data_IF_804841215087
#
_entry.id   IF_804841215087
#
_cell.length_a   1.000
_cell.length_b   1.000
_cell.length_c   1.000
_cell.angle_alpha   90.00
_cell.angle_beta   90.00
_cell.angle_gamma   90.00
#
_symmetry.space_group_name_H-M   'P 1'
#
loop_
_entity.id
_entity.type
_entity.pdbx_description
1 polymer ?
#
# COMPACT_ATOMS: atom_id res chain seq x y z
N UNK A 1 57.53 14.31 4.89
CA UNK A 1 57.34 14.74 6.47
C UNK A 1 57.09 15.93 6.16
N UNK A 2 56.00 16.85 6.88
CA UNK A 2 55.62 17.96 7.83
C UNK A 2 55.73 17.84 8.90
N UNK A 3 56.53 18.80 9.47
CA UNK A 3 56.44 19.01 11.29
C UNK A 3 55.53 19.79 11.56
N UNK A 4 54.28 19.57 12.70
CA UNK A 4 53.63 19.66 13.24
C UNK A 4 54.05 20.50 14.59
N UNK A 5 53.84 21.96 14.40
CA UNK A 5 54.52 22.60 15.09
C UNK A 5 53.37 22.33 16.51
N UNK A 6 53.92 22.54 17.84
CA UNK A 6 53.81 22.84 18.79
C UNK A 6 52.89 23.97 19.47
N UNK A 7 51.72 24.24 19.38
CA UNK A 7 51.50 25.71 20.10
C UNK A 7 51.75 25.71 21.79
N UNK A 8 51.80 26.45 22.45
CA UNK A 8 51.85 26.40 23.89
C UNK A 8 51.06 26.66 24.53
N UNK A 9 50.35 25.78 25.41
CA UNK A 9 49.25 26.11 26.44
C UNK A 9 49.62 27.21 27.46
N UNK A 10 49.24 28.43 27.09
CA UNK A 10 49.19 29.36 27.67
C UNK A 10 48.37 29.12 29.23
N UNK A 11 48.75 28.73 30.39
CA UNK A 11 47.84 28.43 31.82
C UNK A 11 47.16 30.13 32.64
N UNK A 12 46.22 30.42 31.64
CA UNK A 12 44.74 31.21 32.10
C UNK A 12 44.94 31.21 33.69
N UNK A 13 45.79 32.30 34.45
CA UNK A 13 45.56 32.14 36.15
C UNK A 13 44.38 32.80 35.86
N UNK A 14 43.24 32.18 36.65
CA UNK A 14 42.04 33.28 37.09
C UNK A 14 42.62 33.76 38.37
N UNK A 15 42.11 34.94 38.42
CA UNK A 15 42.39 35.79 39.49
C UNK A 15 40.75 36.36 39.88
N UNK A 16 40.78 35.37 41.54
CA UNK A 16 39.43 34.91 42.38
C UNK A 16 38.96 36.44 42.68
N UNK A 17 37.97 36.84 41.94
CA UNK A 17 37.15 37.82 42.24
C UNK A 17 36.51 38.08 43.77
N UNK A 18 36.88 39.35 44.26
CA UNK A 18 36.23 39.31 45.90
C UNK A 18 34.84 38.96 46.23
N UNK A 19 34.60 37.97 47.53
CA UNK A 19 33.76 37.77 48.21
C UNK A 19 32.68 39.08 48.02
N UNK A 20 31.55 39.23 47.08
CA UNK A 20 30.56 40.08 47.39
C UNK A 20 29.73 39.83 48.72
N UNK A 21 29.62 40.71 49.20
CA UNK A 21 29.14 40.71 50.57
C UNK A 21 27.63 41.21 50.73
N UNK A 22 26.92 40.29 49.91
CA UNK A 22 25.28 40.49 50.07
C UNK A 22 25.10 40.94 51.30
N UNK A 23 24.71 42.56 51.71
CA UNK A 23 23.74 43.01 52.86
C UNK A 23 22.40 42.35 52.22
N UNK A 24 22.22 41.47 52.65
CA UNK A 24 20.76 41.19 52.86
C UNK A 24 19.98 41.98 53.83
N UNK A 25 19.06 42.85 53.21
CA UNK A 25 18.25 43.65 54.88
C UNK A 25 17.49 42.66 55.11
N UNK A 26 18.10 42.76 56.57
CA UNK A 26 17.13 42.00 57.66
C UNK A 26 15.37 42.73 58.23
N UNK A 27 14.82 42.74 56.98
CA UNK A 27 13.58 42.69 57.29
C UNK A 27 13.21 41.03 57.90
N UNK A 28 13.34 41.03 59.07
CA UNK A 28 11.96 39.82 59.93
C UNK A 28 11.01 40.11 58.99
N UNK A 29 10.78 39.20 58.20
CA UNK A 29 9.42 39.11 57.60
C UNK A 29 8.76 38.64 58.68
N UNK A 30 7.01 38.62 59.10
CA UNK A 30 6.57 38.12 60.34
C UNK A 30 6.07 36.42 59.53
N UNK A 31 5.15 35.66 60.29
CA UNK A 31 4.84 34.49 59.46
C UNK A 31 3.83 34.65 58.62
N UNK A 32 3.11 36.22 59.02
CA UNK A 32 1.54 36.36 58.93
C UNK A 32 2.06 37.13 57.25
N UNK A 33 3.46 37.70 56.98
CA UNK A 33 3.52 38.20 55.82
C UNK A 33 3.74 37.01 54.79
N UNK A 34 4.48 36.10 55.05
CA UNK A 34 4.84 34.94 54.16
C UNK A 34 3.51 34.11 53.71
N UNK A 35 2.60 34.02 54.65
CA UNK A 35 1.77 33.49 54.88
C UNK A 35 0.68 34.38 53.27
N UNK A 36 0.69 35.24 53.67
CA UNK A 36 0.38 36.37 52.68
C UNK A 36 0.94 36.38 51.02
N UNK A 37 2.23 36.49 50.98
CA UNK A 37 3.24 36.35 49.55
C UNK A 37 2.55 34.51 49.13
N UNK A 38 2.82 33.79 49.64
CA UNK A 38 2.50 32.30 49.09
C UNK A 38 1.30 32.43 49.04
N UNK A 39 0.10 32.56 49.10
CA UNK A 39 -1.31 32.63 48.74
C UNK A 39 -1.41 33.58 47.25
N UNK A 40 -0.25 34.44 46.99
CA UNK A 40 -0.74 35.29 45.86
C UNK A 40 0.55 34.45 45.29
N UNK A 41 1.69 33.43 44.98
CA UNK A 41 2.71 33.00 44.63
C UNK A 41 1.98 31.75 43.78
N UNK A 42 0.90 31.10 44.50
CA UNK A 42 0.33 29.70 44.05
C UNK A 42 -1.31 29.84 43.02
N UNK A 43 -1.26 31.16 43.48
CA UNK A 43 -2.80 31.77 42.50
C UNK A 43 -1.99 32.12 41.08
N UNK A 44 -0.88 32.63 40.89
CA UNK A 44 -0.38 33.05 39.92
C UNK A 44 0.38 31.99 39.02
N UNK A 45 0.78 31.03 39.66
CA UNK A 45 1.37 30.00 39.04
C UNK A 45 0.14 28.79 38.31
N UNK A 46 -0.93 29.01 39.16
CA UNK A 46 -2.02 28.19 38.90
C UNK A 46 -2.61 28.79 37.76
N UNK A 47 -2.56 29.93 37.46
CA UNK A 47 -2.87 31.09 36.15
C UNK A 47 -2.56 30.48 34.85
N UNK A 48 -1.17 30.24 35.26
CA UNK A 48 0.39 30.12 34.45
C UNK A 48 -0.27 29.00 33.71
N UNK A 49 -0.25 27.27 35.11
CA UNK A 49 -0.49 26.42 34.43
C UNK A 49 -1.92 26.34 33.51
N UNK A 50 -2.80 26.83 33.67
CA UNK A 50 -4.16 26.84 33.18
C UNK A 50 -3.70 27.82 32.06
N UNK A 51 -3.61 28.80 31.65
CA UNK A 51 -2.44 28.75 30.26
C UNK A 51 -2.00 28.14 29.89
N UNK A 52 -0.85 27.30 29.86
CA UNK A 52 -0.26 26.53 29.02
C UNK A 52 -0.66 25.33 28.81
N UNK A 53 -1.95 25.01 29.82
CA UNK A 53 -2.63 23.50 29.60
C UNK A 53 -3.49 23.89 28.34
N UNK A 54 -4.06 24.75 28.31
CA UNK A 54 -5.35 25.49 27.50
C UNK A 54 -3.98 25.69 25.95
N UNK A 55 -3.06 26.28 25.95
CA UNK A 55 -2.25 26.32 24.64
C UNK A 55 -1.64 24.59 24.80
N UNK A 56 -1.52 23.88 25.27
CA UNK A 56 -1.31 22.09 24.94
C UNK A 56 -2.46 21.70 23.96
N UNK A 57 -3.53 21.79 24.83
CA UNK A 57 -4.77 21.28 24.25
C UNK A 57 -4.86 22.01 22.79
N UNK A 58 -4.81 23.37 22.53
CA UNK A 58 -4.90 23.91 20.87
C UNK A 58 -3.68 22.92 20.04
N UNK A 59 -2.32 22.92 20.60
CA UNK A 59 -1.04 22.27 20.04
C UNK A 59 -1.23 20.90 19.64
N UNK A 60 -2.32 20.46 20.51
CA UNK A 60 -2.56 18.72 20.39
C UNK A 60 -3.81 18.51 19.30
N UNK A 61 -4.59 19.68 19.24
CA UNK A 61 -5.98 19.96 18.55
C UNK A 61 -5.08 19.76 16.57
N UNK A 62 -4.30 21.07 16.69
CA UNK A 62 -3.31 21.66 15.80
C UNK A 62 -2.57 20.31 14.83
N UNK A 63 -1.99 19.19 15.79
CA UNK A 63 -0.88 17.87 15.64
C UNK A 63 -2.32 16.94 14.73
N UNK A 64 -3.27 16.87 15.75
CA UNK A 64 -4.07 15.88 15.26
C UNK A 64 -4.96 16.14 13.74
N UNK A 65 -4.90 17.46 13.58
CA UNK A 65 -5.76 18.00 12.27
C UNK A 65 -4.39 17.91 11.05
N UNK A 66 -3.03 18.04 11.48
CA UNK A 66 -2.56 18.24 10.54
C UNK A 66 -2.04 16.61 9.88
N UNK A 67 -1.95 15.84 10.89
CA UNK A 67 -1.76 14.61 10.51
C UNK A 67 -3.03 14.07 9.66
N UNK A 68 -4.10 14.31 9.81
CA UNK A 68 -5.24 14.13 9.09
C UNK A 68 -4.96 14.84 7.62
N UNK A 69 -4.53 15.78 7.39
CA UNK A 69 -4.21 16.66 6.53
C UNK A 69 -3.36 15.50 5.65
N UNK A 70 -2.15 15.05 6.45
CA UNK A 70 -1.06 14.50 5.87
C UNK A 70 -1.84 13.23 5.06
N UNK A 71 -2.70 12.47 5.72
CA UNK A 71 -3.33 10.94 5.57
C UNK A 71 -3.95 11.48 3.92
N UNK A 72 -4.62 12.75 3.88
CA UNK A 72 -5.74 13.04 2.85
C UNK A 72 -4.78 13.53 2.07
N UNK A 73 -3.27 13.97 1.75
CA UNK A 73 -2.74 14.39 0.51
C UNK A 73 -1.73 12.94 0.41
N UNK A 74 -1.10 11.66 1.36
CA UNK A 74 -0.91 10.76 0.45
C UNK A 74 -1.83 9.85 -0.13
N UNK A 75 -2.97 9.69 0.08
CA UNK A 75 -4.41 9.32 -0.79
C UNK A 75 -4.16 10.01 -1.96
N UNK A 76 -4.35 11.41 -1.87
CA UNK A 76 -4.80 11.80 -2.85
C UNK A 76 -2.94 12.20 -3.78
N UNK A 77 -2.01 11.54 -3.78
CA UNK A 77 -1.03 11.38 -4.44
C UNK A 77 -1.13 10.19 -4.68
N UNK A 78 -1.48 9.29 -4.24
CA UNK A 78 -1.50 7.71 -4.52
C UNK A 78 -2.76 7.63 -5.46
N UNK A 79 -4.06 8.68 -5.69
CA UNK A 79 -4.80 8.49 -6.73
C UNK A 79 -4.49 9.61 -7.94
N UNK A 80 -3.50 10.20 -7.60
CA UNK A 80 -3.16 11.22 -8.97
C UNK A 80 -1.81 10.49 -9.63
N UNK A 81 -1.27 8.99 -8.73
CA UNK A 81 -0.32 8.20 -9.77
C UNK A 81 -1.28 7.68 -11.06
N UNK A 82 -0.55 7.80 -11.88
CA UNK A 82 -0.70 7.06 -13.13
C UNK A 82 -1.33 5.79 -12.55
N UNK A 83 -2.59 5.15 -12.81
CA UNK A 83 -3.11 3.94 -12.60
C UNK A 83 -2.32 2.78 -13.18
N UNK A 84 -1.49 2.06 -12.69
CA UNK A 84 -0.99 1.14 -13.27
C UNK A 84 -1.38 -0.18 -14.03
N UNK A 85 -1.55 -0.37 -15.13
CA UNK A 85 -2.42 -1.36 -16.01
C UNK A 85 -1.97 -2.66 -15.24
N UNK A 86 -3.24 -3.59 -15.46
CA UNK A 86 -3.58 -4.63 -14.78
C UNK A 86 -2.26 -5.75 -15.54
N UNK A 87 -2.29 -5.08 -17.44
CA UNK A 87 -0.59 -5.33 -17.56
C UNK A 87 0.47 -5.49 -17.12
N UNK A 88 0.89 -4.55 -16.84
CA UNK A 88 1.98 -4.10 -16.43
C UNK A 88 2.05 -4.87 -14.86
N UNK A 89 1.17 -4.92 -13.93
CA UNK A 89 1.02 -5.57 -12.56
C UNK A 89 1.28 -7.04 -13.12
N UNK A 90 0.49 -7.61 -14.13
CA UNK A 90 1.00 -9.25 -14.45
C UNK A 90 2.77 -9.03 -15.10
N UNK A 91 3.06 -8.18 -15.51
CA UNK A 91 4.29 -8.50 -16.51
C UNK A 91 5.25 -8.47 -15.34
N UNK A 92 5.16 -7.36 -14.52
CA UNK A 92 6.01 -7.07 -12.73
C UNK A 92 6.80 -8.47 -12.06
N UNK A 93 5.07 -9.16 -11.40
CA UNK A 93 5.02 -10.57 -11.22
C UNK A 93 5.75 -11.79 -11.95
N UNK A 94 5.41 -11.71 -12.81
CA UNK A 94 6.16 -12.58 -13.96
C UNK A 94 7.11 -12.54 -14.23
N UNK A 95 7.97 -11.34 -14.39
CA UNK A 95 9.60 -11.15 -13.90
C UNK A 95 9.80 -12.06 -13.55
N UNK A 96 9.57 -12.38 -11.92
CA UNK A 96 10.37 -13.20 -11.19
C UNK A 96 10.01 -15.17 -11.36
N UNK A 97 10.85 -15.15 -11.28
CA UNK A 97 11.22 -17.30 -11.45
C UNK A 97 9.61 -17.74 -10.38
N UNK A 98 9.71 -17.46 -9.51
CA UNK A 98 8.77 -17.62 -8.33
C UNK A 98 7.03 -17.02 -8.75
N UNK A 99 7.37 -16.11 -9.21
CA UNK A 99 5.82 -15.61 -9.61
C UNK A 99 5.41 -16.40 -10.92
N UNK A 100 6.14 -16.84 -11.96
CA UNK A 100 5.99 -17.84 -12.90
C UNK A 100 5.61 -18.95 -12.67
N UNK A 101 6.07 -19.61 -11.73
CA UNK A 101 5.70 -20.54 -11.07
C UNK A 101 4.57 -20.60 -10.29
N UNK A 102 4.46 -19.81 -9.45
CA UNK A 102 2.98 -19.36 -8.74
C UNK A 102 1.70 -19.41 -9.68
N UNK A 103 2.11 -18.56 -11.00
CA UNK A 103 1.03 -18.03 -12.33
C UNK A 103 0.42 -19.80 -12.88
N UNK A 104 1.72 -20.65 -13.22
CA UNK A 104 1.41 -21.39 -13.56
C UNK A 104 1.04 -22.85 -12.78
N UNK A 105 1.38 -23.06 -11.36
CA UNK A 105 0.34 -23.62 -10.46
C UNK A 105 -0.96 -23.30 -10.24
N UNK A 106 -1.09 -21.82 -10.32
CA UNK A 106 -2.87 -21.47 -10.61
C UNK A 106 -3.27 -21.48 -11.34
N UNK A 107 -3.04 -21.83 -12.51
CA UNK A 107 -3.01 -22.32 -14.27
C UNK A 107 -3.57 -23.66 -14.16
N UNK A 108 -2.35 -24.27 -13.70
CA UNK A 108 -3.12 -25.76 -12.99
C UNK A 108 -4.28 -26.19 -12.68
N UNK A 109 -4.16 -25.27 -10.88
CA UNK A 109 -5.31 -25.93 -10.05
C UNK A 109 -6.35 -25.24 -10.47
N UNK A 110 -6.67 -24.25 -11.86
CA UNK A 110 -7.83 -23.72 -12.36
C UNK A 110 -8.27 -24.96 -13.37
N UNK A 111 -7.18 -24.90 -14.47
CA UNK A 111 -7.35 -25.96 -15.64
C UNK A 111 -8.00 -27.60 -15.06
N UNK A 112 -7.80 -27.83 -13.77
CA UNK A 112 -8.08 -28.94 -13.31
C UNK A 112 -9.74 -28.57 -12.79
N UNK A 113 -10.45 -27.85 -12.14
CA UNK A 113 -11.75 -27.53 -11.96
C UNK A 113 -12.37 -27.31 -13.76
N UNK A 114 -11.92 -26.36 -14.43
CA UNK A 114 -12.47 -26.71 -15.85
C UNK A 114 -12.71 -27.76 -16.32
N UNK A 115 -11.80 -28.59 -16.13
CA UNK A 115 -11.97 -29.85 -16.28
C UNK A 115 -13.20 -31.08 -15.42
N UNK A 116 -13.29 -30.91 -14.46
CA UNK A 116 -14.34 -30.95 -13.63
C UNK A 116 -15.58 -30.57 -13.90
N UNK A 117 -16.17 -29.19 -14.48
CA UNK A 117 -16.62 -28.70 -14.81
C UNK A 117 -17.62 -29.22 -16.11
N UNK A 118 -16.31 -29.45 -16.84
CA UNK A 118 -16.85 -30.11 -18.28
C UNK A 118 -17.07 -31.34 -18.31
N UNK A 119 -16.63 -32.32 -17.27
CA UNK A 119 -16.96 -33.93 -17.36
C UNK A 119 -18.37 -33.54 -16.65
N UNK A 120 -18.65 -32.71 -15.37
CA UNK A 120 -19.98 -31.90 -15.42
C UNK A 120 -21.34 -32.43 -15.95
N UNK A 121 -20.65 -31.28 -17.06
CA UNK A 121 -22.13 -30.96 -18.84
C UNK A 121 -21.90 -29.80 -18.14
N UNK A 122 -21.30 -28.66 -17.07
CA UNK A 122 -22.12 -27.59 -16.47
C UNK A 122 -20.89 -26.16 -17.51
N UNK A 123 -19.96 -27.02 -17.89
CA UNK A 123 -18.41 -26.11 -19.18
C UNK A 123 -18.96 -26.65 -20.53
N UNK A 124 -18.89 -26.10 -21.88
CA UNK A 124 -18.63 -26.60 -22.83
C UNK A 124 -17.05 -27.16 -22.89
N UNK A 125 -16.89 -28.30 -23.54
CA UNK A 125 -15.23 -28.76 -23.96
C UNK A 125 -14.65 -27.30 -24.90
N UNK A 126 -15.36 -26.37 -25.91
CA UNK A 126 -14.94 -25.31 -26.43
C UNK A 126 -14.37 -24.48 -25.54
N UNK A 127 -15.06 -24.10 -24.91
CA UNK A 127 -14.70 -22.85 -23.89
C UNK A 127 -13.60 -23.40 -22.95
N UNK A 128 -13.67 -24.90 -22.51
CA UNK A 128 -12.40 -25.44 -21.56
C UNK A 128 -11.57 -25.36 -22.69
N UNK A 129 -11.17 -25.37 -24.07
CA UNK A 129 -9.92 -25.57 -24.52
C UNK A 129 -9.44 -24.13 -24.81
N UNK A 130 -10.43 -23.48 -25.01
CA UNK A 130 -10.31 -21.76 -25.46
C UNK A 130 -9.49 -21.02 -24.06
N UNK A 131 -10.01 -21.48 -22.90
CA UNK A 131 -9.57 -20.63 -21.52
C UNK A 131 -7.99 -21.71 -21.82
N UNK A 132 -7.91 -22.83 -21.90
CA UNK A 132 -6.48 -23.61 -22.11
C UNK A 132 -5.48 -22.68 -22.48
N UNK A 133 -6.18 -22.20 -23.91
CA UNK A 133 -5.01 -21.62 -24.42
C UNK A 133 -4.90 -20.24 -24.74
N UNK A 134 -5.29 -19.75 -23.41
CA UNK A 134 -5.30 -18.12 -23.07
C UNK A 134 -5.91 -17.20 -23.97
N UNK A 135 -6.94 -17.16 -24.60
CA UNK A 135 -7.84 -17.18 -25.60
C UNK A 135 -8.81 -16.46 -25.03
N UNK A 136 -9.27 -15.15 -25.54
CA UNK A 136 -10.16 -14.32 -25.40
C UNK A 136 -11.23 -14.61 -26.47
N UNK A 137 -12.72 -14.34 -26.01
CA UNK A 137 -13.49 -14.76 -26.80
C UNK A 137 -14.17 -14.08 -28.37
N UNK A 138 -13.04 -12.63 -28.27
CA UNK A 138 -13.00 -11.58 -29.20
C UNK A 138 -11.67 -12.19 -30.18
N UNK A 139 -10.67 -12.55 -30.03
CA UNK A 139 -9.71 -13.45 -30.95
C UNK A 139 -9.98 -14.82 -31.21
N UNK A 140 -10.55 -15.68 -30.33
CA UNK A 140 -11.28 -17.02 -31.27
C UNK A 140 -12.57 -16.31 -32.35
N UNK A 141 -13.07 -15.45 -31.99
CA UNK A 141 -14.22 -14.72 -33.03
C UNK A 141 -13.61 -14.63 -34.38
N UNK A 142 -12.42 -13.45 -34.36
CA UNK A 142 -11.69 -13.39 -35.49
C UNK A 142 -10.46 -14.05 -35.92
N UNK A 143 -10.33 -15.03 -35.26
CA UNK A 143 -9.56 -16.35 -35.66
C UNK A 143 -10.68 -17.26 -36.40
N UNK A 144 -12.19 -17.11 -36.42
CA UNK A 144 -13.23 -18.25 -36.93
C UNK A 144 -13.61 -17.25 -38.05
N UNK A 145 -13.28 -16.28 -38.37
CA UNK A 145 -14.13 -15.69 -38.83
C UNK A 145 -15.43 -14.83 -38.54
N UNK A 146 -16.09 -14.88 -37.37
CA UNK A 146 -17.24 -15.11 -36.90
C UNK A 146 -17.38 -13.96 -35.68
N UNK A 147 -18.80 -13.79 -35.98
CA UNK A 147 -19.08 -12.11 -34.38
C UNK A 147 -18.77 -12.95 -33.43
N UNK A 148 -18.66 -12.24 -32.69
CA UNK A 148 -18.45 -12.72 -30.70
C UNK A 148 -19.91 -12.92 -30.22
N UNK A 149 -20.90 -12.61 -30.26
CA UNK A 149 -22.09 -13.43 -30.05
C UNK A 149 -22.15 -14.82 -30.24
N UNK A 150 -22.03 -15.26 -31.54
CA UNK A 150 -21.59 -16.52 -32.00
C UNK A 150 -21.14 -17.39 -31.40
N UNK A 151 -19.92 -16.74 -30.47
CA UNK A 151 -19.22 -18.15 -29.70
C UNK A 151 -20.24 -18.47 -28.35
N UNK A 152 -20.07 -17.03 -27.67
CA UNK A 152 -20.72 -16.89 -26.80
C UNK A 152 -22.08 -18.20 -26.73
N UNK A 153 -22.71 -18.01 -27.96
CA UNK A 153 -23.45 -19.66 -28.43
C UNK A 153 -23.14 -20.87 -28.64
N UNK A 154 -22.27 -20.90 -29.07
CA UNK A 154 -21.42 -21.84 -29.15
C UNK A 154 -20.81 -22.76 -27.78
N UNK A 155 -20.36 -22.07 -26.80
CA UNK A 155 -19.65 -21.99 -25.75
C UNK A 155 -20.83 -22.33 -24.73
N UNK A 156 -22.13 -22.40 -24.88
CA UNK A 156 -23.31 -22.97 -24.08
C UNK A 156 -23.07 -24.15 -23.81
N UNK A 157 -23.26 -25.19 -22.75
CA UNK A 157 -23.44 -26.30 -22.66
C UNK A 157 -24.69 -26.74 -23.91
N UNK A 158 -24.39 -27.83 -23.69
CA UNK A 158 -25.85 -28.50 -24.82
C UNK A 158 -25.47 -27.99 -26.38
N UNK A 159 -25.42 -27.08 -26.51
CA UNK A 159 -25.45 -26.14 -27.86
C UNK A 159 -24.36 -27.36 -29.08
N UNK A 160 -25.27 -27.89 -29.96
CA UNK A 160 -25.14 -28.53 -31.25
C UNK A 160 -24.19 -27.51 -32.07
N UNK A 161 -23.04 -27.88 -32.07
CA UNK A 161 -21.69 -27.16 -33.21
C UNK A 161 -21.75 -27.57 -34.68
N UNK A 162 -22.02 -27.36 -35.34
CA UNK A 162 -21.63 -27.56 -36.93
C UNK A 162 -20.83 -28.31 -37.12
N UNK A 163 -20.59 -28.91 -38.03
CA UNK A 163 -19.52 -29.73 -37.58
C UNK A 163 -18.38 -29.00 -38.82
N UNK A 164 -18.88 -28.35 -39.75
CA UNK A 164 -17.73 -27.41 -40.50
C UNK A 164 -17.21 -26.31 -39.27
N UNK A 165 -17.45 -25.89 -38.45
CA UNK A 165 -16.97 -24.99 -37.20
C UNK A 165 -16.25 -26.05 -36.53
N UNK A 166 -16.95 -27.16 -36.15
CA UNK A 166 -15.59 -28.46 -34.91
C UNK A 166 -14.31 -28.14 -35.88
N UNK A 167 -14.17 -28.59 -37.28
CA UNK A 167 -13.39 -28.70 -37.90
C UNK A 167 -12.34 -27.29 -38.18
N UNK A 168 -12.66 -26.11 -38.14
CA UNK A 168 -12.05 -25.24 -37.90
C UNK A 168 -11.42 -24.51 -36.33
N UNK A 169 -12.31 -25.42 -35.58
CA UNK A 169 -11.91 -25.30 -33.92
C UNK A 169 -10.84 -26.06 -33.83
N UNK A 170 -10.64 -27.42 -34.42
CA UNK A 170 -9.76 -28.40 -34.20
C UNK A 170 -8.29 -28.01 -34.56
N UNK A 171 -8.37 -26.92 -35.82
CA UNK A 171 -7.18 -26.39 -36.52
C UNK A 171 -6.67 -25.55 -35.64
N UNK A 172 -7.64 -24.21 -35.09
CA UNK A 172 -7.45 -23.65 -34.26
C UNK A 172 -6.73 -24.11 -33.05
N UNK A 173 -7.43 -24.82 -32.33
CA UNK A 173 -6.67 -25.36 -30.92
C UNK A 173 -6.16 -26.80 -30.93
N UNK A 174 -5.64 -27.26 -32.30
CA UNK A 174 -4.50 -28.32 -32.44
C UNK A 174 -4.98 -29.47 -31.53
N UNK A 175 -6.67 -29.87 -31.30
CA UNK A 175 -7.02 -31.03 -30.54
C UNK A 175 -7.73 -32.04 -31.75
N UNK A 176 -8.11 -33.36 -31.34
CA UNK A 176 -8.91 -34.18 -31.76
C UNK A 176 -10.23 -33.51 -32.17
N UNK A 177 -10.78 -33.81 -33.22
CA UNK A 177 -12.17 -33.70 -33.23
C UNK A 177 -13.04 -34.14 -32.23
N UNK A 178 -12.74 -35.42 -31.46
CA UNK A 178 -13.68 -36.27 -30.64
C UNK A 178 -13.38 -35.45 -28.99
N UNK A 179 -12.16 -34.60 -29.04
CA UNK A 179 -12.24 -34.00 -27.80
C UNK A 179 -13.02 -32.27 -27.44
N UNK A 180 -13.56 -32.08 -28.85
CA UNK A 180 -14.49 -31.08 -28.77
C UNK A 180 -15.95 -31.47 -28.90
N UNK A 181 -16.59 -32.65 -29.25
CA UNK A 181 -17.64 -33.35 -29.07
C UNK A 181 -17.48 -33.99 -27.44
N UNK A 182 -16.76 -34.72 -27.40
CA UNK A 182 -16.40 -35.30 -26.07
C UNK A 182 -17.38 -36.70 -26.66
N UNK A 183 -17.12 -38.20 -25.63
CA UNK A 183 -18.35 -39.20 -26.10
C UNK A 183 -19.66 -39.02 -25.20
#
# INVERSE_FOLDING_TARGET
MEAMSMRSIETTRYTTAPLFKWRMPEKVLSILDLDQICETCDSIKDSEIQKLKKENEKLLRLIEFLQEEIKSFELKTALNEKAISLKEMVKEFTSTPDGQSALQEAFKKRAKEWKQLVNLGQMSRIKYYRLIKGMDQKTLARRLGTAQPNISRIERPGYNVPTKTLKQLNKIFRVKMEDLIGD
#
